data_IF_576369665711
#
_entry.id   IF_576369665711
#
_cell.length_a   1.000
_cell.length_b   1.000
_cell.length_c   1.000
_cell.angle_alpha   90.00
_cell.angle_beta   90.00
_cell.angle_gamma   90.00
#
_symmetry.space_group_name_H-M   'P 1'
#
loop_
_entity.id
_entity.type
_entity.pdbx_description
1 polymer ?
#
# COMPACT_ATOMS: atom_id res chain seq x y z
N UNK A 1 15.32 -0.53 2.31
CA UNK A 1 14.89 0.90 2.17
C UNK A 1 15.13 1.27 0.58
N UNK A 2 16.38 1.63 0.73
CA UNK A 2 16.87 1.87 -0.99
C UNK A 2 16.47 1.45 -2.02
N UNK A 3 16.11 -0.45 -1.73
CA UNK A 3 15.83 -0.86 -2.90
C UNK A 3 14.20 -1.06 -3.21
N UNK A 4 13.61 -0.37 -2.62
CA UNK A 4 12.17 -0.12 -3.37
C UNK A 4 12.05 1.63 -3.41
N UNK A 5 12.57 2.51 -2.99
CA UNK A 5 13.17 3.47 -3.83
C UNK A 5 13.32 3.88 -4.87
N UNK A 6 14.43 2.48 -5.07
CA UNK A 6 14.76 2.99 -6.42
C UNK A 6 14.09 2.32 -7.90
N UNK A 7 12.70 1.34 -7.45
CA UNK A 7 11.96 0.91 -8.63
C UNK A 7 10.82 2.51 -8.82
N UNK A 8 11.11 3.18 -8.25
CA UNK A 8 10.02 4.69 -9.08
C UNK A 8 8.90 3.99 -9.79
N UNK A 9 7.99 3.38 -8.81
CA UNK A 9 6.83 2.66 -9.12
C UNK A 9 5.68 3.67 -8.83
N UNK A 10 4.41 3.40 -9.88
CA UNK A 10 3.60 4.85 -9.40
C UNK A 10 2.76 4.24 -8.54
N UNK A 11 2.45 2.75 -8.09
CA UNK A 11 1.40 2.27 -7.37
C UNK A 11 2.00 1.80 -6.35
N UNK A 12 1.31 1.15 -5.22
CA UNK A 12 1.52 0.10 -4.26
C UNK A 12 -0.06 -0.75 -4.06
N UNK A 13 -0.16 -2.15 -4.65
CA UNK A 13 -0.99 -2.99 -3.88
C UNK A 13 -0.87 -3.91 -3.15
N UNK A 14 -1.85 -3.61 -2.25
CA UNK A 14 -1.85 -4.25 -1.29
C UNK A 14 -3.01 -5.14 -1.02
N UNK A 15 -2.89 -6.46 -0.62
CA UNK A 15 -3.79 -7.58 -1.04
C UNK A 15 -3.57 -8.49 0.36
N UNK A 16 -4.40 -8.57 1.42
CA UNK A 16 -4.52 -9.34 2.33
C UNK A 16 -3.00 -9.39 3.38
N UNK A 17 -2.29 -8.30 3.33
CA UNK A 17 -0.98 -8.11 4.50
C UNK A 17 -1.55 -7.85 5.63
N UNK A 18 -0.90 -8.95 6.43
CA UNK A 18 -1.40 -8.42 8.27
C UNK A 18 -0.71 -7.31 8.58
N UNK A 19 0.23 -6.89 8.33
CA UNK A 19 1.22 -5.75 9.04
C UNK A 19 1.10 -4.78 8.80
N UNK A 20 0.86 -3.80 9.80
CA UNK A 20 0.39 -2.09 9.66
C UNK A 20 1.84 -1.67 8.67
N UNK A 21 1.34 -0.93 7.39
CA UNK A 21 2.64 -0.76 6.64
C UNK A 21 3.07 1.10 7.43
N UNK A 22 4.06 1.34 7.41
CA UNK A 22 4.58 2.00 8.54
C UNK A 22 4.26 3.46 6.86
N UNK A 23 3.96 4.61 7.48
CA UNK A 23 3.85 5.95 6.88
C UNK A 23 4.77 6.22 5.47
N UNK A 24 6.04 5.83 5.77
CA UNK A 24 7.22 5.95 5.16
C UNK A 24 7.13 5.26 4.16
N UNK A 25 6.38 3.97 4.21
CA UNK A 25 5.98 3.36 3.14
C UNK A 25 5.10 3.85 2.82
N UNK A 26 4.27 3.65 2.80
CA UNK A 26 2.63 4.47 2.18
C UNK A 26 3.41 5.67 1.14
N UNK A 27 3.88 6.62 1.57
CA UNK A 27 4.64 7.62 1.01
C UNK A 27 5.50 7.37 -0.35
N UNK A 28 5.77 5.89 -0.19
CA UNK A 28 6.63 5.68 -1.45
C UNK A 28 6.42 5.80 -3.25
N UNK A 29 5.18 5.16 -3.55
CA UNK A 29 4.65 5.01 -4.71
C UNK A 29 4.13 6.73 -5.43
N UNK A 30 4.99 6.98 -6.46
CA UNK A 30 4.79 8.57 -7.08
C UNK A 30 2.90 8.49 -6.93
N UNK A 31 2.08 7.76 -6.96
CA UNK A 31 0.49 8.16 -7.07
C UNK A 31 -0.40 7.94 -5.86
N UNK A 32 -0.12 6.83 -5.34
CA UNK A 32 -0.95 5.81 -4.30
C UNK A 32 -0.72 4.88 -4.08
N UNK A 33 -0.82 4.58 -2.73
CA UNK A 33 -1.06 3.20 -2.25
C UNK A 33 -2.64 2.73 -1.67
N UNK A 34 -2.93 1.13 -2.60
CA UNK A 34 -4.34 0.78 -2.77
C UNK A 34 -4.41 -0.15 -2.29
N UNK A 35 -5.22 -0.39 -0.89
CA UNK A 35 -5.60 -1.52 -0.23
C UNK A 35 -6.77 -2.50 -0.64
N UNK A 36 -6.94 -3.30 -1.12
CA UNK A 36 -7.70 -4.69 -1.73
C UNK A 36 -8.13 -4.84 -0.56
N UNK A 37 -9.71 -4.66 -0.02
CA UNK A 37 -10.43 -5.09 1.09
C UNK A 37 -11.01 -6.48 0.92
N UNK A 38 -11.42 -7.51 1.02
CA UNK A 38 -12.45 -8.92 1.17
C UNK A 38 -13.71 -8.35 1.72
N UNK A 39 -14.09 -7.14 1.77
CA UNK A 39 -15.90 -7.00 2.58
C UNK A 39 -16.06 -5.59 1.31
N UNK A 40 -17.22 -5.16 1.49
CA UNK A 40 -18.23 -3.98 1.09
C UNK A 40 -17.69 -2.51 2.13
N UNK A 41 -16.72 -1.95 2.03
CA UNK A 41 -16.33 -0.89 3.12
C UNK A 41 -17.53 0.47 2.85
N UNK A 42 -17.71 1.21 4.08
CA UNK A 42 -17.00 1.16 4.98
C UNK A 42 -17.98 -0.35 5.82
N UNK A 43 -19.06 -1.12 5.22
CA UNK A 43 -19.34 -2.05 6.07
C UNK A 43 -18.10 -3.08 5.99
N UNK A 44 -17.95 -3.90 7.28
CA UNK A 44 -16.40 -4.92 7.41
C UNK A 44 -15.52 -4.60 7.03
N UNK A 45 -14.93 -3.09 8.13
CA UNK A 45 -13.45 -3.23 7.55
C UNK A 45 -12.71 -3.93 8.66
#
# INVERSE_FOLDING_TARGET
MEKIKSLEVDYFVVVAYSKIIPENILNIPKKMCINIHGSILPKYR
#
